data_IF_082561296374
#
_entry.id   IF_082561296374
#
_cell.length_a   1.000
_cell.length_b   1.000
_cell.length_c   1.000
_cell.angle_alpha   90.00
_cell.angle_beta   90.00
_cell.angle_gamma   90.00
#
_symmetry.space_group_name_H-M   'P 1'
#
loop_
_entity.id
_entity.type
_entity.pdbx_description
1 polymer ?
#
# COMPACT_ATOMS: atom_id res chain seq x y z
N UNK A 1 7.64 9.08 11.15
CA UNK A 1 6.76 8.54 10.74
C UNK A 1 4.95 8.14 11.51
N UNK A 2 4.32 8.57 10.31
CA UNK A 2 3.06 8.28 11.00
C UNK A 2 2.30 6.87 11.14
N UNK A 3 3.14 5.86 10.13
CA UNK A 3 2.73 4.13 10.53
C UNK A 3 1.25 4.57 9.95
N UNK A 4 0.72 5.06 9.04
CA UNK A 4 -0.77 5.38 8.56
C UNK A 4 -0.56 4.19 6.97
N UNK A 5 -1.67 3.59 7.28
CA UNK A 5 -2.04 1.97 5.86
C UNK A 5 -3.48 2.58 5.58
N UNK A 6 -3.65 1.76 4.03
CA UNK A 6 -4.82 1.63 3.31
C UNK A 6 -4.57 0.20 3.31
N UNK A 7 -5.96 -0.25 3.71
CA UNK A 7 -6.67 -1.74 3.59
C UNK A 7 -7.94 -1.87 2.84
N UNK A 8 -7.49 -2.71 1.91
CA UNK A 8 -8.48 -2.97 1.04
C UNK A 8 -9.31 -4.40 1.22
N UNK A 9 -10.59 -3.89 1.43
CA UNK A 9 -11.25 -5.51 2.05
C UNK A 9 -12.34 -6.21 0.44
N UNK A 10 -11.53 -7.09 -0.40
CA UNK A 10 -11.95 -7.64 -1.04
C UNK A 10 -14.18 -8.21 -0.91
N UNK A 11 -14.48 -7.90 -2.09
CA UNK A 11 -16.01 -7.77 -2.44
C UNK A 11 -16.21 -9.37 -2.99
N UNK A 12 -17.80 -9.73 -2.89
CA UNK A 12 -18.36 -10.72 -3.38
C UNK A 12 -18.63 -10.66 -4.57
N UNK A 13 -18.39 -9.53 -5.66
CA UNK A 13 -17.90 -9.19 -6.69
C UNK A 13 -16.57 -8.87 -7.55
N UNK A 14 -15.87 -9.18 -6.33
CA UNK A 14 -14.24 -9.12 -7.04
C UNK A 14 -13.96 -7.56 -6.62
N UNK A 15 -14.61 -6.64 -6.48
CA UNK A 15 -14.34 -5.44 -6.00
C UNK A 15 -13.46 -5.51 -4.50
N UNK A 16 -13.02 -3.96 -4.09
CA UNK A 16 -12.68 -4.00 -3.09
C UNK A 16 -13.76 -2.34 -2.10
N UNK A 17 -13.64 -2.87 -0.76
CA UNK A 17 -13.97 -1.94 -0.18
C UNK A 17 -12.40 -1.03 0.61
N UNK A 18 -12.70 -0.05 0.69
CA UNK A 18 -11.20 0.69 0.95
C UNK A 18 -11.47 1.42 2.36
N UNK A 19 -10.05 1.38 3.53
CA UNK A 19 -10.72 1.67 4.57
C UNK A 19 -8.77 2.21 5.18
N UNK A 20 -9.26 2.76 5.81
CA UNK A 20 -7.53 3.70 6.59
C UNK A 20 -7.62 2.75 8.12
N UNK A 21 -5.88 3.08 7.94
CA UNK A 21 -5.68 2.61 9.70
C UNK A 21 -4.54 3.59 10.05
N UNK A 22 -4.66 4.84 11.08
CA UNK A 22 -3.32 5.70 11.31
C UNK A 22 -2.55 5.26 11.41
N UNK A 23 -2.12 3.72 12.20
CA UNK A 23 -1.04 3.07 12.83
C UNK A 23 -1.12 1.57 12.50
N UNK A 24 -1.85 1.49 11.22
CA UNK A 24 -1.54 0.46 10.54
C UNK A 24 -0.30 -0.37 10.48
N UNK A 25 0.20 0.43 9.63
CA UNK A 25 1.93 0.09 8.95
C UNK A 25 2.76 -0.11 10.18
N UNK A 26 2.71 -0.17 11.19
CA UNK A 26 3.99 -0.18 12.22
C UNK A 26 4.02 -1.72 12.39
N UNK A 27 5.22 -1.64 12.16
CA UNK A 27 5.73 -3.13 12.14
C UNK A 27 4.89 -3.91 11.20
N UNK A 28 4.18 -4.07 10.14
CA UNK A 28 3.35 -4.39 9.47
C UNK A 28 2.07 -5.48 10.07
N UNK A 29 2.00 -4.54 11.53
CA UNK A 29 1.06 -5.69 12.49
C UNK A 29 -0.47 -6.38 11.59
N UNK A 30 -0.95 -5.48 11.20
CA UNK A 30 -2.20 -5.66 10.65
C UNK A 30 -2.68 -7.13 9.80
N UNK A 31 -1.15 -7.29 9.19
CA UNK A 31 -1.06 -8.90 8.67
C UNK A 31 -1.65 -10.03 9.63
N UNK A 32 -1.04 -9.77 11.22
CA UNK A 32 -1.99 -10.93 11.97
C UNK A 32 -3.32 -10.00 12.88
N UNK A 33 -3.19 -8.73 12.64
CA UNK A 33 -4.52 -8.35 14.03
C UNK A 33 -5.84 -8.67 12.72
N UNK A 34 -5.69 -8.28 11.90
CA UNK A 34 -6.93 -8.65 10.69
C UNK A 34 -7.06 -10.15 10.55
N UNK A 35 -8.53 -10.78 11.28
CA UNK A 35 -8.82 -12.30 10.79
C UNK A 35 -10.67 -11.79 11.13
N UNK A 36 -11.25 -13.11 10.94
CA UNK A 36 -12.50 -13.22 10.67
C UNK A 36 -13.02 -13.08 11.85
N UNK A 37 -12.51 -13.17 13.13
CA UNK A 37 -12.37 -12.62 14.38
C UNK A 37 -12.68 -11.04 14.87
N UNK A 38 -11.52 -10.64 14.19
CA UNK A 38 -11.12 -9.49 14.63
C UNK A 38 -11.33 -8.71 13.37
N UNK A 39 -12.02 -8.35 12.17
CA UNK A 39 -11.88 -8.09 10.52
C UNK A 39 -11.52 -6.53 10.81
N UNK A 40 -11.51 -5.67 11.98
CA UNK A 40 -10.84 -4.42 11.42
C UNK A 40 -9.61 -4.33 12.83
N UNK A 41 -9.43 -5.53 13.15
CA UNK A 41 -7.81 -5.50 13.92
C UNK A 41 -8.14 -5.14 15.43
N UNK A 42 -9.47 -5.10 16.01
CA UNK A 42 -9.24 -4.42 17.43
C UNK A 42 -9.48 -5.83 18.62
N UNK A 43 -9.51 -5.63 19.87
CA UNK A 43 -9.10 -6.82 20.78
C UNK A 43 -10.59 -7.80 20.89
N UNK A 44 -11.59 -7.64 20.46
CA UNK A 44 -13.05 -7.84 20.78
C UNK A 44 -13.51 -9.23 19.48
N UNK A 45 -13.06 -10.14 20.01
CA UNK A 45 -12.77 -10.99 18.86
C UNK A 45 -14.11 -11.79 18.37
N UNK A 46 -14.90 -11.29 19.48
CA UNK A 46 -16.67 -11.92 19.15
C UNK A 46 -17.06 -10.63 18.79
N UNK A 47 -17.18 -9.49 18.36
CA UNK A 47 -17.84 -8.39 18.09
C UNK A 47 -18.29 -8.52 16.54
N UNK A 48 -19.87 -8.91 16.92
CA UNK A 48 -21.02 -8.93 16.05
C UNK A 48 -20.77 -7.96 15.35
N UNK A 49 -21.20 -6.26 15.30
CA UNK A 49 -21.46 -5.71 14.63
C UNK A 49 -20.33 -5.29 13.62
N UNK A 50 -18.79 -5.97 14.13
CA UNK A 50 -17.87 -5.43 13.20
C UNK A 50 -17.82 -6.67 11.85
N UNK A 51 -18.32 -8.04 12.63
CA UNK A 51 -18.12 -9.44 11.66
C UNK A 51 -19.46 -8.46 10.28
N UNK A 52 -20.76 -8.29 11.30
CA UNK A 52 -22.20 -7.80 10.52
C UNK A 52 -21.34 -6.70 9.72
N UNK A 53 -21.37 -5.76 9.59
CA UNK A 53 -20.93 -4.08 8.89
C UNK A 53 -19.90 -5.25 7.67
N UNK A 54 -18.68 -5.89 8.20
CA UNK A 54 -18.33 -6.29 7.02
C UNK A 54 -18.60 -7.02 5.76
N UNK A 55 -19.59 -7.87 6.51
CA UNK A 55 -20.22 -8.56 5.26
C UNK A 55 -21.61 -7.74 4.53
N UNK A 56 -21.76 -7.30 5.32
CA UNK A 56 -23.06 -6.05 4.04
C UNK A 56 -21.78 -5.02 3.22
N UNK A 57 -20.73 -4.97 3.58
CA UNK A 57 -19.63 -4.15 3.20
C UNK A 57 -19.09 -5.02 1.75
N UNK A 58 -19.04 -6.16 1.97
CA UNK A 58 -18.89 -7.28 1.33
C UNK A 58 -19.80 -7.81 0.08
N UNK A 59 -21.01 -7.39 0.54
CA UNK A 59 -22.59 -7.72 -0.51
C UNK A 59 -23.01 -5.98 -0.90
N UNK A 60 -21.83 -5.24 -0.92
CA UNK A 60 -21.94 -3.92 -1.51
C UNK A 60 -22.92 -2.47 -0.99
N UNK A 61 -22.69 -2.62 0.67
CA UNK A 61 -22.97 -1.58 1.49
C UNK A 61 -22.25 -0.37 0.87
N UNK A 62 -22.83 0.71 0.42
CA UNK A 62 -21.90 1.82 0.25
C UNK A 62 -21.79 3.04 1.68
N UNK A 63 -20.76 3.76 1.48
CA UNK A 63 -20.25 4.84 2.32
C UNK A 63 -21.05 5.11 3.33
N UNK A 64 -22.08 5.88 2.68
CA UNK A 64 -23.03 6.97 3.03
C UNK A 64 -24.20 5.97 4.23
N UNK A 65 -24.09 4.69 3.59
CA UNK A 65 -25.37 3.45 4.44
C UNK A 65 -24.65 3.21 5.45
N UNK A 66 -22.89 3.09 6.42
CA UNK A 66 -22.41 3.01 7.20
C UNK A 66 -23.00 3.15 8.35
N UNK A 67 -23.32 4.56 8.10
CA UNK A 67 -23.20 5.66 9.53
C UNK A 67 -24.27 5.22 10.31
N UNK A 68 -25.18 4.56 10.22
CA UNK A 68 -26.12 3.61 11.08
C UNK A 68 -25.81 2.25 12.08
N UNK A 69 -24.94 1.51 10.87
CA UNK A 69 -23.93 0.52 11.82
C UNK A 69 -22.99 1.56 12.78
N UNK A 70 -22.60 3.20 12.61
CA UNK A 70 -21.69 2.90 13.07
C UNK A 70 -22.06 3.98 14.79
N UNK A 71 -23.31 4.20 14.64
CA UNK A 71 -23.94 5.32 15.81
C UNK A 71 -24.14 4.78 17.12
N UNK A 72 -23.57 3.75 17.55
CA UNK A 72 -23.36 2.88 18.89
C UNK A 72 -22.09 3.74 19.64
N UNK A 73 -22.29 4.48 20.68
CA UNK A 73 -21.62 5.90 21.28
C UNK A 73 -20.54 4.82 22.15
N UNK A 74 -20.74 3.37 22.52
CA UNK A 74 -19.44 2.49 23.18
C UNK A 74 -19.02 1.61 22.15
N UNK A 75 -18.71 1.56 21.22
CA UNK A 75 -17.75 0.61 20.11
C UNK A 75 -16.21 0.22 20.74
N UNK A 76 -15.94 -0.73 20.87
CA UNK A 76 -14.24 -0.57 20.99
C UNK A 76 -13.79 -0.05 20.04
N UNK A 77 -12.16 0.35 20.47
CA UNK A 77 -11.68 1.11 19.36
C UNK A 77 -10.82 0.07 18.44
N UNK A 78 -10.71 0.12 17.23
CA UNK A 78 -10.19 -0.96 16.09
C UNK A 78 -8.89 -0.37 15.65
N UNK A 79 -7.83 -0.99 15.22
CA UNK A 79 -7.18 -0.33 14.39
C UNK A 79 -7.25 0.29 12.82
N UNK A 80 -8.14 -0.60 12.08
CA UNK A 80 -8.63 0.15 10.93
C UNK A 80 -9.71 0.63 11.09
N UNK A 81 -10.04 1.69 10.74
CA UNK A 81 -11.42 2.70 10.39
C UNK A 81 -12.15 1.90 10.13
N UNK A 82 -13.22 1.88 11.07
CA UNK A 82 -14.46 0.79 10.06
C UNK A 82 -15.70 1.72 9.06
N UNK A 83 -15.36 2.64 8.96
CA UNK A 83 -15.75 3.78 7.96
C UNK A 83 -14.78 3.81 6.97
N UNK A 84 -15.75 3.25 5.68
CA UNK A 84 -14.87 2.98 4.39
C UNK A 84 -14.27 4.37 4.22
N UNK A 85 -13.37 4.48 3.61
CA UNK A 85 -13.00 5.75 2.65
C UNK A 85 -13.40 5.60 1.64
N UNK A 86 -13.81 4.60 0.44
CA UNK A 86 -14.59 4.49 -0.77
C UNK A 86 -14.85 3.06 -1.05
N UNK A 87 -15.73 2.21 -1.82
CA UNK A 87 -16.50 1.18 -1.88
C UNK A 87 -16.47 0.93 -3.71
N UNK A 88 -16.45 -0.20 -4.12
CA UNK A 88 -16.32 -0.67 -5.42
C UNK A 88 -15.82 -0.59 -6.30
N UNK A 89 -14.17 -0.45 -5.70
CA UNK A 89 -12.72 0.22 -6.39
C UNK A 89 -12.21 -1.18 -7.15
N UNK A 90 -11.58 -1.38 -7.91
CA UNK A 90 -10.62 -2.69 -8.75
C UNK A 90 -9.40 -1.56 -7.71
N UNK A 91 -8.61 -3.02 -7.86
CA UNK A 91 -7.18 -2.61 -7.18
C UNK A 91 -6.13 -1.62 -7.80
N UNK A 92 -6.20 -1.70 -9.56
CA UNK A 92 -5.84 -0.33 -10.33
C UNK A 92 -6.58 0.87 -9.61
N UNK A 93 -7.14 0.98 -9.78
CA UNK A 93 -8.27 2.49 -9.29
C UNK A 93 -7.34 2.84 -8.15
N UNK A 94 -7.18 1.91 -6.41
CA UNK A 94 -6.49 2.26 -5.61
C UNK A 94 -5.19 2.37 -5.91
N UNK A 95 -4.74 1.75 -6.49
CA UNK A 95 -3.18 2.16 -6.42
C UNK A 95 -2.72 3.21 -7.36
N UNK A 96 -3.74 3.44 -8.34
CA UNK A 96 -3.59 4.95 -9.07
C UNK A 96 -3.99 5.93 -8.68
N UNK A 97 -5.00 6.25 -7.84
CA UNK A 97 -5.93 7.25 -7.33
C UNK A 97 -5.99 7.58 -6.05
N UNK A 98 -5.74 6.15 -5.39
CA UNK A 98 -6.42 6.60 -3.87
C UNK A 98 -5.16 6.19 -2.69
N UNK A 99 -4.08 5.88 -3.39
CA UNK A 99 -2.83 5.57 -2.67
C UNK A 99 -1.75 6.71 -2.42
N UNK A 100 -1.53 7.04 -1.50
CA UNK A 100 -0.83 8.61 -1.48
C UNK A 100 0.20 7.78 -0.73
N UNK A 101 2.00 7.88 -1.97
CA UNK A 101 2.52 6.84 -1.79
C UNK A 101 3.24 7.51 -0.45
N UNK A 102 3.67 9.17 0.01
CA UNK A 102 4.30 9.39 1.13
C UNK A 102 3.85 9.40 1.74
N UNK A 103 2.35 9.08 2.22
CA UNK A 103 1.44 9.29 3.32
C UNK A 103 1.39 7.77 3.86
N UNK A 104 1.23 7.51 2.88
CA UNK A 104 0.92 5.53 3.52
C UNK A 104 1.95 4.68 3.32
N UNK A 105 2.64 4.05 4.55
CA UNK A 105 3.58 3.24 4.88
C UNK A 105 3.39 1.98 4.65
N UNK A 106 2.62 1.63 4.44
CA UNK A 106 1.56 0.29 3.94
C UNK A 106 0.89 0.22 3.46
N UNK A 107 0.16 -0.67 2.71
CA UNK A 107 -1.03 -1.47 1.87
C UNK A 107 -1.29 -2.79 2.39
N UNK A 108 -2.63 -3.20 2.55
CA UNK A 108 -2.88 -4.48 2.87
C UNK A 108 -4.09 -4.56 2.22
N UNK A 109 -4.37 -6.26 1.42
CA UNK A 109 -5.19 -6.84 0.73
C UNK A 109 -5.74 -7.73 1.26
N UNK A 110 -6.88 -7.57 1.50
CA UNK A 110 -7.71 -8.61 2.70
C UNK A 110 -8.48 -9.61 1.85
N UNK A 111 -8.58 -10.81 1.26
CA UNK A 111 -9.26 -11.31 0.99
C UNK A 111 -10.79 -11.39 1.67
N UNK A 112 -11.69 -12.53 0.45
CA UNK A 112 -13.09 -13.20 1.35
C UNK A 112 -12.89 -13.64 2.75
N UNK A 113 -11.76 -14.43 2.40
CA UNK A 113 -11.36 -15.73 3.16
C UNK A 113 -10.18 -15.12 4.35
N UNK A 114 -9.95 -13.89 4.15
CA UNK A 114 -9.18 -13.22 5.17
C UNK A 114 -7.61 -13.99 5.12
N UNK A 115 -7.22 -14.27 4.21
CA UNK A 115 -6.00 -14.03 3.39
C UNK A 115 -5.57 -12.40 3.57
N UNK A 116 -4.56 -11.86 4.43
CA UNK A 116 -4.08 -11.19 4.04
C UNK A 116 -3.10 -10.54 3.49
N UNK A 117 -2.48 -9.76 2.21
CA UNK A 117 -1.56 -9.80 1.55
C UNK A 117 -0.94 -8.56 2.06
N UNK A 118 0.05 -8.33 2.51
CA UNK A 118 0.85 -7.11 3.48
C UNK A 118 1.91 -6.45 1.65
N UNK A 119 1.56 -4.93 1.18
CA UNK A 119 2.68 -4.69 0.84
C UNK A 119 3.46 -3.21 1.08
N UNK A 120 4.42 -3.20 1.01
CA UNK A 120 5.68 -2.00 1.46
C UNK A 120 5.29 -0.84 0.44
N UNK A 121 5.00 0.29 0.58
CA UNK A 121 5.01 1.73 -0.33
C UNK A 121 5.82 2.01 -0.48
N UNK A 122 6.50 2.54 -1.85
CA UNK A 122 7.65 2.98 -2.25
C UNK A 122 7.37 4.38 -3.04
N UNK A 123 7.86 4.97 -2.43
CA UNK A 123 7.36 6.42 -3.00
C UNK A 123 8.14 7.24 -4.27
N UNK A 124 7.95 7.75 -5.12
CA UNK A 124 9.13 7.71 -6.55
C UNK A 124 9.01 9.59 -6.38
N UNK A 125 8.70 10.27 -5.35
CA UNK A 125 8.90 11.56 -5.41
C UNK A 125 10.09 12.12 -4.87
N UNK A 126 11.38 12.97 -5.70
CA UNK A 126 12.63 13.01 -5.17
C UNK A 126 12.71 14.28 -4.14
N UNK A 127 11.71 15.35 -3.86
CA UNK A 127 11.83 16.38 -3.54
C UNK A 127 12.72 16.98 -2.03
N UNK A 128 13.05 15.47 -1.28
CA UNK A 128 14.01 15.60 -0.31
C UNK A 128 15.01 15.01 -0.48
N UNK A 129 15.77 14.53 -2.32
CA UNK A 129 16.97 13.61 -2.57
C UNK A 129 17.16 14.55 -3.83
N UNK A 130 16.94 15.57 -4.32
CA UNK A 130 17.00 16.37 -5.03
C UNK A 130 16.87 18.19 -4.98
N UNK A 131 18.12 18.88 -5.18
CA UNK A 131 17.51 20.10 -5.12
C UNK A 131 16.98 20.78 -6.31
N UNK A 132 16.83 20.23 -7.53
CA UNK A 132 15.78 20.68 -8.57
C UNK A 132 14.39 20.35 -8.78
N UNK A 133 14.24 19.38 -7.43
CA UNK A 133 12.93 19.02 -7.60
C UNK A 133 11.92 19.40 -6.30
N UNK A 134 11.01 20.21 -6.76
CA UNK A 134 9.99 21.50 -5.26
C UNK A 134 8.88 20.82 -5.43
N UNK A 135 8.50 19.49 -6.02
CA UNK A 135 7.41 18.98 -5.35
C UNK A 135 6.99 18.00 -6.61
N UNK A 136 6.89 16.89 -5.65
CA UNK A 136 6.26 15.59 -6.54
C UNK A 136 5.44 15.11 -5.89
N UNK A 137 4.43 14.34 -7.39
CA UNK A 137 2.49 14.00 -6.52
C UNK A 137 3.10 12.98 -5.82
N UNK A 138 2.10 12.81 -4.98
CA UNK A 138 1.83 11.93 -3.85
C UNK A 138 1.16 10.52 -4.46
N UNK A 139 -0.01 10.84 -4.70
CA UNK A 139 -1.28 9.88 -5.46
C UNK A 139 -0.34 9.37 -6.63
N UNK A 140 -0.74 7.90 -7.02
CA UNK A 140 -0.05 7.06 -8.29
C UNK A 140 1.45 7.38 -8.76
N UNK A 141 2.15 7.84 -7.75
CA UNK A 141 3.83 7.90 -8.01
C UNK A 141 4.38 7.39 -7.11
N UNK A 142 4.31 5.94 -7.70
CA UNK A 142 5.48 5.19 -6.34
C UNK A 142 5.32 3.89 -7.16
N UNK A 143 5.41 3.04 -6.03
CA UNK A 143 5.35 1.38 -6.45
C UNK A 143 5.01 0.58 -4.91
N UNK A 144 4.23 -0.20 -5.15
CA UNK A 144 3.91 -1.49 -4.13
C UNK A 144 4.52 -2.69 -4.43
N UNK A 145 5.45 -3.37 -3.10
CA UNK A 145 6.00 -4.69 -3.20
C UNK A 145 5.61 -5.17 -2.21
N UNK A 146 5.19 -6.58 -2.75
CA UNK A 146 5.15 -7.60 -1.68
C UNK A 146 5.86 -8.01 -0.51
N UNK A 147 5.19 -7.99 1.13
CA UNK A 147 6.27 -7.91 1.80
C UNK A 147 5.99 -9.69 2.23
N UNK A 148 7.88 -10.07 2.15
CA UNK A 148 7.92 -11.52 2.54
C UNK A 148 7.86 -11.89 4.29
N UNK A 149 7.80 -12.97 4.38
CA UNK A 149 7.01 -13.60 5.67
C UNK A 149 7.92 -15.06 6.17
N UNK A 150 8.78 -14.67 7.64
CA UNK A 150 9.19 -16.22 8.00
C UNK A 150 8.64 -16.19 9.58
N UNK A 151 8.10 -17.15 9.81
CA UNK A 151 7.92 -17.32 11.41
C UNK A 151 7.03 -16.24 12.09
N UNK A 152 6.31 -15.28 11.58
CA UNK A 152 4.85 -14.23 11.58
C UNK A 152 5.85 -13.27 11.48
N UNK A 153 7.37 -12.84 11.00
CA UNK A 153 7.96 -11.73 11.26
C UNK A 153 8.34 -11.75 9.70
N UNK A 154 8.38 -10.22 9.25
CA UNK A 154 8.72 -9.38 7.90
C UNK A 154 10.00 -10.08 7.63
N UNK A 155 10.66 -10.55 6.41
CA UNK A 155 12.21 -10.47 5.81
C UNK A 155 12.51 -9.74 4.87
N UNK A 156 13.24 -9.10 5.55
CA UNK A 156 13.95 -8.31 3.85
C UNK A 156 13.37 -6.71 4.06
N UNK A 157 12.00 -6.59 4.52
CA UNK A 157 11.34 -5.44 4.36
C UNK A 157 12.40 -3.99 4.41
N UNK A 158 12.92 -3.93 5.57
CA UNK A 158 13.89 -3.37 6.42
C UNK A 158 14.91 -2.37 5.24
N UNK A 159 15.63 -3.84 4.88
CA UNK A 159 16.67 -3.89 3.82
C UNK A 159 16.14 -3.59 2.56
N UNK A 160 15.06 -3.91 2.05
CA UNK A 160 14.55 -3.10 0.47
C UNK A 160 14.16 -1.09 0.37
N UNK A 161 13.60 -1.10 1.97
CA UNK A 161 13.68 0.23 2.34
C UNK A 161 14.43 1.25 2.48
N UNK A 162 15.73 0.67 2.75
CA UNK A 162 17.09 1.11 2.74
C UNK A 162 17.73 1.19 1.62
N UNK A 163 17.72 0.15 0.75
CA UNK A 163 18.23 0.28 -0.44
C UNK A 163 17.41 1.15 -1.43
N UNK A 164 16.19 1.59 -1.36
CA UNK A 164 15.32 2.25 -1.84
C UNK A 164 15.79 3.34 -1.38
N UNK A 165 15.70 3.74 -0.13
CA UNK A 165 16.27 5.12 -0.03
C UNK A 165 17.33 6.02 -0.45
N UNK A 166 18.54 4.83 -0.92
CA UNK A 166 19.70 4.76 -1.28
C UNK A 166 19.98 5.22 -2.76
N UNK A 167 18.94 4.70 -3.22
CA UNK A 167 18.62 4.49 -4.85
C UNK A 167 18.04 6.47 -5.08
N UNK A 168 17.09 6.63 -4.46
CA UNK A 168 16.91 7.73 -4.33
C UNK A 168 17.47 8.94 -4.24
N UNK A 169 18.60 8.88 -3.11
CA UNK A 169 19.55 9.97 -3.04
C UNK A 169 20.44 9.86 -4.50
N UNK A 170 20.86 8.55 -5.00
CA UNK A 170 21.77 8.28 -6.45
C UNK A 170 21.19 9.44 -7.66
N UNK A 171 19.92 8.86 -7.44
CA UNK A 171 18.90 9.19 -8.39
C UNK A 171 18.50 10.89 -8.74
N UNK A 172 17.96 11.24 -7.25
CA UNK A 172 18.32 12.95 -7.34
C UNK A 172 19.57 13.70 -7.41
N UNK A 173 20.47 13.18 -6.79
CA UNK A 173 21.98 13.17 -7.47
C UNK A 173 22.31 13.47 -9.09
N UNK A 174 21.83 12.02 -9.96
CA UNK A 174 21.68 12.42 -11.12
C UNK A 174 20.88 13.47 -12.03
N UNK A 175 19.58 13.76 -11.23
CA UNK A 175 18.69 14.68 -12.05
C UNK A 175 19.47 16.16 -11.48
N UNK A 176 20.16 16.30 -10.65
CA UNK A 176 20.89 17.61 -10.73
C UNK A 176 21.79 18.06 -11.73
N UNK A 177 22.25 17.26 -11.69
CA UNK A 177 24.15 16.97 -12.47
C UNK A 177 23.46 17.22 -13.77
N UNK A 178 21.90 17.10 -14.44
CA UNK A 178 21.66 16.84 -16.26
C UNK A 178 21.74 15.49 -16.71
N UNK A 179 22.24 14.67 -15.69
CA UNK A 179 22.53 13.65 -16.37
C UNK A 179 20.72 12.57 -16.61
N UNK A 180 19.69 12.75 -15.94
CA UNK A 180 18.83 12.00 -16.09
C UNK A 180 17.52 13.51 -15.91
N UNK A 181 16.84 13.00 -16.88
CA UNK A 181 15.45 14.17 -16.74
C UNK A 181 14.53 13.30 -15.65
N UNK A 182 13.48 14.12 -15.39
CA UNK A 182 12.22 13.51 -14.40
C UNK A 182 12.13 12.22 -15.07
N UNK A 183 11.27 11.73 -16.24
CA UNK A 183 10.78 11.06 -16.71
C UNK A 183 12.14 9.92 -17.13
N UNK A 184 13.30 9.78 -17.06
CA UNK A 184 14.43 8.79 -17.09
C UNK A 184 14.61 8.43 -15.69
N UNK A 185 14.40 9.23 -14.60
CA UNK A 185 15.04 8.64 -13.24
C UNK A 185 13.61 7.97 -12.62
N UNK A 186 12.48 8.23 -12.93
CA UNK A 186 11.24 7.59 -12.93
C UNK A 186 11.52 6.15 -13.46
N UNK A 187 11.97 6.10 -14.39
CA UNK A 187 12.14 4.82 -15.54
C UNK A 187 12.90 4.04 -14.81
N UNK A 188 14.33 4.37 -14.25
CA UNK A 188 15.45 4.00 -13.38
C UNK A 188 15.31 3.29 -11.93
N UNK A 189 14.09 4.46 -11.38
CA UNK A 189 13.50 3.69 -10.10
C UNK A 189 12.79 2.07 -10.30
N UNK A 190 12.11 2.68 -11.32
CA UNK A 190 11.20 1.61 -11.88
C UNK A 190 11.88 0.15 -12.23
N UNK A 191 12.84 0.11 -13.49
CA UNK A 191 13.56 -0.71 -13.13
C UNK A 191 14.73 -1.64 -12.40
N UNK A 192 14.74 -0.36 -11.49
CA UNK A 192 15.91 -1.19 -10.24
C UNK A 192 14.99 -1.91 -9.31
N UNK A 193 14.19 -1.54 -8.87
CA UNK A 193 12.74 -2.23 -8.14
C UNK A 193 12.64 -3.23 -8.67
N UNK A 194 11.96 -3.62 -10.07
CA UNK A 194 11.80 -4.18 -10.61
C UNK A 194 13.07 -5.88 -10.66
N UNK A 195 14.24 -5.43 -10.71
CA UNK A 195 15.47 -6.10 -10.68
C UNK A 195 16.07 -6.52 -9.57
N UNK A 196 15.58 -5.65 -8.12
CA UNK A 196 15.65 -6.03 -6.63
C UNK A 196 14.29 -7.32 -6.09
N UNK A 197 13.35 -7.13 -6.93
CA UNK A 197 11.98 -7.52 -5.98
C UNK A 197 11.98 -9.08 -7.10
N UNK A 198 12.23 -9.06 -7.98
CA UNK A 198 12.79 -10.25 -9.01
C UNK A 198 11.11 -10.99 -9.18
N UNK A 199 11.59 -12.70 -9.27
CA UNK A 199 10.34 -13.12 -9.46
C UNK A 199 9.51 -13.88 -7.99
N UNK A 200 10.68 -13.48 -7.29
CA UNK A 200 9.76 -13.90 -5.57
C UNK A 200 8.69 -13.06 -5.06
N UNK A 201 8.69 -12.08 -5.27
CA UNK A 201 7.44 -10.87 -4.52
C UNK A 201 6.75 -10.42 -6.29
N UNK A 202 5.89 -9.56 -5.81
CA UNK A 202 4.94 -9.05 -6.78
C UNK A 202 5.48 -7.48 -6.52
N UNK A 203 5.55 -7.22 -7.83
CA UNK A 203 5.86 -5.57 -7.95
C UNK A 203 4.37 -5.00 -8.29
N UNK A 204 3.52 -4.02 -7.81
CA UNK A 204 2.60 -3.17 -8.73
C UNK A 204 3.02 -1.73 -8.76
N UNK A 205 3.07 -1.37 -10.07
CA UNK A 205 3.27 0.39 -10.34
C UNK A 205 2.04 0.85 -11.20
N UNK A 206 1.71 1.95 -10.61
CA UNK A 206 0.33 2.60 -10.89
C UNK A 206 0.73 2.91 -12.84
N UNK A 207 -0.51 2.32 -13.58
CA UNK A 207 -0.67 2.32 -15.18
C UNK A 207 0.27 1.58 -16.05
N UNK A 208 0.54 0.09 -15.07
CA UNK A 208 0.87 -0.86 -15.78
C UNK A 208 1.99 -1.06 -16.50
N UNK A 209 3.22 -0.25 -16.51
CA UNK A 209 4.29 -0.34 -16.49
C UNK A 209 5.11 -1.58 -15.71
N UNK A 210 4.80 -2.63 -16.36
CA UNK A 210 5.79 -3.54 -16.01
C UNK A 210 7.34 -3.20 -16.44
N UNK A 211 8.47 -3.60 -15.09
CA UNK A 211 9.82 -3.32 -16.15
C UNK A 211 10.36 -4.40 -17.12
N UNK A 212 11.02 -3.43 -18.18
CA UNK A 212 10.70 -4.43 -19.74
C UNK A 212 11.83 -5.50 -19.09
N UNK A 213 11.91 -6.79 -19.31
CA UNK A 213 12.44 -8.08 -19.01
C UNK A 213 13.46 -7.34 -20.56
N UNK A 214 14.18 -6.48 -21.17
CA UNK A 214 14.89 -6.66 -21.90
C UNK A 214 15.25 -4.93 -22.20
N UNK A 215 16.23 -4.76 -20.93
CA UNK A 215 17.68 -3.74 -21.64
C UNK A 215 18.81 -4.22 -21.63
N UNK A 216 19.78 -4.84 -22.20
CA UNK A 216 21.16 -5.02 -22.40
C UNK A 216 21.50 -3.32 -22.22
N UNK A 217 22.32 -3.31 -21.07
CA UNK A 217 23.25 -1.82 -20.89
C UNK A 217 24.59 -2.34 -21.43
N UNK A 218 24.57 -2.26 -23.18
CA UNK A 218 25.74 -2.46 -23.72
C UNK A 218 26.86 -1.39 -23.13
N UNK A 219 27.49 -1.82 -22.44
CA UNK A 219 28.86 -1.49 -21.78
C UNK A 219 29.53 -1.14 -22.24
N UNK A 220 30.08 0.77 -22.38
CA UNK A 220 30.97 1.11 -23.34
C UNK A 220 32.39 1.00 -22.30
#
# INVERSE_FOLDING_TARGET
MGHRALVAYERTDGQYTLHYSHWGAANLKLKHRISAETPFGGDDTDSKWAKQLLAELADGLEVDAVDGYLAGEDRPSTVVEPKPCATGLTLDEIVADHLDYLHHEAFFVVSTTFEVAAYRTLWFGLQYDSETVEQGETVGNGALATVRWYDGEPVGDGHLQGQFAALKDVVGDMLDKGVFTQSTARQYLTQKLGEWVGERQELRIPGGESPSKTASVDRL
#
